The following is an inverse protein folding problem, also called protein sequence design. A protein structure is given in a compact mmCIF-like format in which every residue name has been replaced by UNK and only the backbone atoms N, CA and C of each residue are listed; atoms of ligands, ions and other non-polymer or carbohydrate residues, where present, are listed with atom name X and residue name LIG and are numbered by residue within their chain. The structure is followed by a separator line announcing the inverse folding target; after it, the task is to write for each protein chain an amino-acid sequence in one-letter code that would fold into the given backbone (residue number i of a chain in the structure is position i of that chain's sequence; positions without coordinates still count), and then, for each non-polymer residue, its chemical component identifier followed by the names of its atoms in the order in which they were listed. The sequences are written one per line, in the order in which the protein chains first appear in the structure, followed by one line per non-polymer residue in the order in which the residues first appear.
data_IF_441385408934
#
_entry.id   IF_441385408934
#
_cell.length_a   1.000
_cell.length_b   1.000
_cell.length_c   1.000
_cell.angle_alpha   90.00
_cell.angle_beta   90.00
_cell.angle_gamma   90.00
#
_symmetry.space_group_name_H-M   'P 1'
#
loop_
_entity.id
_entity.type
_entity.pdbx_description
1 polymer ?
#
# COMPACT_ATOMS: atom_id res chain seq x y z
N UNK A 1 -16.26 -18.32 -1.13
CA UNK A 1 -15.90 -18.38 -2.43
C UNK A 1 -16.74 -18.00 -3.17
N UNK A 2 -18.38 -17.61 -2.64
CA UNK A 2 -19.26 -16.81 -3.44
C UNK A 2 -18.60 -15.48 -3.96
N UNK A 3 -18.70 -14.73 -2.59
CA UNK A 3 -17.73 -13.17 -2.87
C UNK A 3 -16.61 -12.99 -3.53
N UNK A 4 -15.79 -13.72 -3.38
CA UNK A 4 -14.42 -13.39 -4.75
C UNK A 4 -15.25 -13.80 -6.36
N UNK A 5 -15.73 -15.24 -6.29
CA UNK A 5 -16.37 -15.11 -7.39
C UNK A 5 -17.41 -13.64 -7.95
N UNK A 6 -18.54 -13.06 -7.29
CA UNK A 6 -18.67 -12.11 -7.70
C UNK A 6 -18.01 -10.68 -7.58
N UNK A 7 -16.46 -10.55 -7.41
CA UNK A 7 -15.79 -9.63 -7.56
C UNK A 7 -14.59 -9.79 -8.56
N UNK A 8 -14.47 -10.81 -8.83
CA UNK A 8 -13.61 -11.42 -10.03
C UNK A 8 -14.50 -10.97 -11.10
N UNK A 9 -15.83 -11.71 -11.20
CA UNK A 9 -17.07 -11.14 -12.36
C UNK A 9 -17.37 -9.76 -12.72
N UNK A 10 -17.21 -8.93 -11.76
CA UNK A 10 -17.22 -7.95 -11.56
C UNK A 10 -16.54 -6.94 -11.88
N UNK A 11 -14.97 -7.06 -11.62
CA UNK A 11 -13.88 -5.98 -11.93
C UNK A 11 -13.46 -5.39 -12.77
N UNK A 12 -13.69 -6.16 -13.97
CA UNK A 12 -13.55 -5.72 -14.70
C UNK A 12 -14.63 -4.40 -15.63
N UNK A 13 -16.05 -4.52 -15.16
CA UNK A 13 -16.79 -2.87 -14.97
C UNK A 13 -16.04 -2.07 -14.45
N UNK A 14 -15.16 -2.03 -14.11
CA UNK A 14 -14.64 -1.01 -12.85
C UNK A 14 -13.34 -0.14 -14.07
N UNK A 15 -13.37 1.40 -14.13
CA UNK A 15 -12.72 2.18 -14.42
C UNK A 15 -11.31 1.99 -13.96
N UNK A 16 -10.15 1.57 -14.24
CA UNK A 16 -9.01 1.19 -13.58
C UNK A 16 -8.17 2.79 -13.15
N UNK A 17 -9.09 4.29 -14.03
CA UNK A 17 -8.31 5.40 -14.28
C UNK A 17 -8.80 5.96 -12.96
N UNK A 18 -9.75 5.54 -12.13
CA UNK A 18 -10.81 5.71 -11.13
C UNK A 18 -10.71 5.31 -10.00
N UNK A 19 -9.82 3.64 -9.73
CA UNK A 19 -9.72 3.02 -9.06
C UNK A 19 -8.50 3.93 -7.89
N UNK A 20 -8.76 4.02 -6.59
CA UNK A 20 -7.87 4.16 -5.54
C UNK A 20 -7.68 2.96 -4.50
N UNK A 21 -6.82 2.10 -5.02
CA UNK A 21 -6.53 1.29 -3.31
C UNK A 21 -5.42 1.77 -2.46
N UNK A 22 -6.47 1.35 -1.39
CA UNK A 22 -5.72 2.09 -0.19
C UNK A 22 -5.21 1.07 0.92
N UNK A 23 -4.10 0.96 1.45
CA UNK A 23 -4.13 -0.24 2.20
C UNK A 23 -2.42 0.51 2.48
N UNK A 24 -2.14 -0.81 4.30
CA UNK A 24 -1.06 -0.50 5.28
C UNK A 24 -0.26 -0.84 5.09
N UNK A 25 1.28 -0.60 5.60
CA UNK A 25 1.96 -2.08 5.37
C UNK A 25 2.96 -1.10 6.64
N UNK A 26 3.61 -2.39 7.34
CA UNK A 26 4.91 -1.72 8.23
C UNK A 26 6.22 -1.64 7.71
N UNK A 27 7.44 -1.07 8.36
CA UNK A 27 8.12 -0.93 7.87
C UNK A 27 9.22 -0.86 9.40
N UNK A 28 10.80 -0.85 9.53
CA UNK A 28 10.98 -0.76 10.62
C UNK A 28 12.63 -0.65 10.67
N UNK A 29 13.19 -0.57 11.62
CA UNK A 29 14.70 0.14 11.28
C UNK A 29 15.78 -0.78 11.60
N UNK A 30 15.28 -2.39 11.58
CA UNK A 30 15.99 -3.27 11.44
C UNK A 30 16.07 -4.44 10.15
N UNK A 31 15.26 -3.24 8.76
CA UNK A 31 15.15 -4.34 7.85
C UNK A 31 16.45 -4.20 7.36
N UNK A 32 16.61 -5.46 6.53
CA UNK A 32 18.38 -6.00 5.70
C UNK A 32 17.44 -6.47 4.75
N UNK A 33 18.56 -6.90 3.97
CA UNK A 33 18.20 -8.19 2.88
C UNK A 33 17.84 -9.53 3.25
N UNK A 34 17.09 -10.11 2.81
CA UNK A 34 16.62 -11.55 2.86
C UNK A 34 17.84 -12.36 1.67
N UNK A 35 18.20 -12.01 1.13
CA UNK A 35 18.71 -12.76 -0.26
C UNK A 35 20.33 -11.68 -0.25
N UNK A 36 21.49 -12.98 -1.36
CA UNK A 36 22.51 -11.92 -1.16
C UNK A 36 23.25 -13.04 -2.75
N UNK A 37 23.76 -12.92 -3.08
CA UNK A 37 25.11 -13.31 -3.90
C UNK A 37 26.33 -13.57 -3.42
N UNK A 38 27.09 -15.11 -3.39
CA UNK A 38 28.66 -14.96 -3.43
C UNK A 38 28.90 -16.07 -4.16
N UNK A 39 30.23 -16.42 -4.68
CA UNK A 39 31.34 -17.15 -5.28
C UNK A 39 30.74 -18.45 -4.64
N UNK A 40 30.60 -19.15 -5.68
CA UNK A 40 29.75 -20.58 -6.27
C UNK A 40 31.12 -21.53 -5.09
N UNK A 41 30.53 -22.22 -3.95
CA UNK A 41 31.43 -22.73 -3.25
C UNK A 41 31.99 -22.07 -1.53
N UNK A 42 31.17 -20.61 -2.01
CA UNK A 42 31.40 -19.97 -0.90
C UNK A 42 30.04 -19.66 -0.17
N UNK A 43 30.33 -19.33 1.01
CA UNK A 43 28.71 -19.04 2.19
C UNK A 43 29.02 -17.12 2.38
N UNK A 44 27.67 -16.98 2.05
CA UNK A 44 27.48 -15.69 2.34
C UNK A 44 27.14 -15.42 3.29
N UNK A 45 27.98 -14.60 3.98
CA UNK A 45 28.07 -13.67 4.94
C UNK A 45 27.73 -12.18 5.62
N UNK A 46 26.66 -11.76 6.11
CA UNK A 46 26.03 -10.23 6.51
C UNK A 46 25.60 -10.52 7.52
N UNK A 47 26.11 -9.59 8.66
CA UNK A 47 25.89 -8.63 9.32
C UNK A 47 24.35 -8.55 9.70
N UNK A 48 23.50 -8.83 10.71
CA UNK A 48 21.67 -8.31 10.79
C UNK A 48 21.52 -7.27 11.71
N UNK A 49 20.71 -6.66 11.53
CA UNK A 49 20.93 -5.67 13.06
C UNK A 49 20.26 -6.66 14.10
N UNK A 50 20.41 -6.47 15.35
CA UNK A 50 20.44 -6.79 16.20
C UNK A 50 19.87 -5.95 17.63
N UNK A 51 18.91 -6.09 18.76
CA UNK A 51 18.63 -5.24 19.73
C UNK A 51 16.98 -4.75 19.19
N UNK A 52 17.08 -3.48 20.10
CA UNK A 52 15.76 -2.63 20.12
C UNK A 52 15.52 -2.12 18.91
N UNK A 53 14.51 -2.20 17.69
CA UNK A 53 13.94 -1.40 16.42
C UNK A 53 12.53 -0.59 16.87
N UNK A 54 12.10 0.19 16.08
CA UNK A 54 11.22 1.55 15.63
C UNK A 54 10.45 0.62 14.42
N UNK A 55 9.26 0.81 14.45
CA UNK A 55 8.19 0.23 13.72
C UNK A 55 7.37 1.63 13.45
N UNK A 56 7.60 1.75 11.97
CA UNK A 56 6.45 2.66 11.34
C UNK A 56 5.67 1.98 10.66
N UNK A 57 4.05 2.40 10.42
CA UNK A 57 3.24 2.42 9.54
C UNK A 57 3.37 3.34 8.98
N UNK A 58 3.01 2.65 7.23
CA UNK A 58 3.32 3.25 6.20
C UNK A 58 1.78 3.11 5.55
N UNK A 59 1.23 4.11 5.07
CA UNK A 59 -0.52 3.87 4.48
C UNK A 59 -0.03 4.99 3.30
N UNK A 60 -0.82 4.12 1.88
CA UNK A 60 -0.62 5.08 0.98
C UNK A 60 -2.10 4.54 -0.06
N UNK A 61 -2.09 4.86 -0.81
CA UNK A 61 -3.07 4.81 -1.98
C UNK A 61 -2.52 4.51 -3.25
N UNK A 62 -2.72 3.46 -4.16
CA UNK A 62 -2.47 3.14 -5.26
C UNK A 62 -3.05 3.38 -6.32
N UNK A 63 -3.25 4.57 -7.62
CA UNK A 63 -3.56 4.59 -8.73
C UNK A 63 -2.59 3.89 -9.79
N UNK A 64 -3.46 4.26 -11.24
CA UNK A 64 -2.69 3.32 -12.63
C UNK A 64 -1.75 4.28 -12.70
N UNK A 65 -2.02 5.91 -12.13
CA UNK A 65 -0.67 6.77 -12.52
C UNK A 65 0.26 6.58 -11.49
N UNK A 66 0.64 6.10 -10.53
CA UNK A 66 1.39 6.47 -9.05
C UNK A 66 0.78 6.20 -7.76
N UNK A 67 1.60 6.27 -6.62
CA UNK A 67 1.41 6.52 -5.18
C UNK A 67 0.50 7.84 -5.20
N UNK A 68 -0.35 7.27 -4.35
CA UNK A 68 -1.55 8.42 -3.67
C UNK A 68 -1.58 8.51 -2.51
N UNK A 69 -1.76 9.84 -1.74
CA UNK A 69 -2.01 10.28 -0.64
C UNK A 69 -1.32 9.09 0.84
N UNK A 70 0.74 9.31 0.64
CA UNK A 70 1.03 8.94 0.90
C UNK A 70 1.13 9.56 2.89
N UNK A 71 1.06 8.42 3.53
CA UNK A 71 1.39 8.98 5.06
C UNK A 71 2.37 7.78 5.77
N UNK A 72 3.37 8.89 6.70
CA UNK A 72 3.84 7.61 7.96
C UNK A 72 3.66 8.03 9.09
N UNK A 73 3.52 7.01 10.23
CA UNK A 73 2.86 7.45 11.36
C UNK A 73 4.05 5.99 12.24
N UNK A 74 4.29 6.66 13.15
CA UNK A 74 5.54 6.03 14.41
C UNK A 74 4.56 5.35 14.71
N UNK A 75 4.75 3.56 14.86
CA UNK A 75 4.04 2.36 15.61
C UNK A 75 3.02 2.03 14.49
N UNK A 76 1.71 1.49 15.43
CA UNK A 76 1.00 0.70 14.25
C UNK A 76 -0.18 1.93 14.59
N UNK A 77 -1.09 1.89 13.29
CA UNK A 77 -2.78 2.35 13.11
C UNK A 77 -3.56 1.86 13.98
N UNK A 78 -4.47 3.07 14.56
CA UNK A 78 -5.69 2.45 15.13
C UNK A 78 -6.86 3.12 14.40
N UNK A 79 -7.75 3.30 14.91
CA UNK A 79 -9.26 3.25 14.33
C UNK A 79 -8.88 5.29 14.14
N UNK A 80 -8.99 5.76 15.18
CA UNK A 80 -8.79 7.03 14.90
C UNK A 80 -7.68 7.88 14.33
N UNK A 81 -6.15 7.56 14.00
CA UNK A 81 -5.50 7.49 13.46
C UNK A 81 -6.02 7.37 11.64
N UNK A 82 -6.83 6.28 11.56
CA UNK A 82 -7.20 5.97 10.28
C UNK A 82 -8.12 7.31 10.06
N UNK A 83 -9.09 7.47 10.73
CA UNK A 83 -9.60 8.11 10.46
C UNK A 83 -9.44 9.77 10.09
N UNK A 84 -8.51 9.63 10.82
CA UNK A 84 -7.80 11.57 10.51
C UNK A 84 -6.50 11.23 9.19
N UNK A 85 -5.84 10.44 8.62
CA UNK A 85 -5.43 9.80 7.78
C UNK A 85 -6.90 10.24 6.63
N UNK A 86 -7.62 9.80 6.56
CA UNK A 86 -8.92 9.52 5.49
C UNK A 86 -9.15 11.27 5.68
N UNK A 87 -9.50 11.74 6.38
CA UNK A 87 -10.16 13.25 7.09
C UNK A 87 -8.56 14.56 6.13
N UNK A 88 -7.67 13.77 6.31
CA UNK A 88 -6.29 15.02 6.12
C UNK A 88 -5.77 14.69 5.12
N UNK A 89 -5.36 13.51 4.43
CA UNK A 89 -4.11 13.42 3.76
C UNK A 89 -5.08 12.30 2.60
N UNK A 90 -6.01 11.49 2.23
CA UNK A 90 -6.52 10.83 1.39
C UNK A 90 -8.08 11.78 0.76
N UNK A 91 -8.65 12.60 1.36
CA UNK A 91 -9.79 13.27 0.85
C UNK A 91 -9.81 14.31 0.05
N UNK A 92 -8.77 15.38 0.75
CA UNK A 92 -8.08 16.32 -0.59
C UNK A 92 -7.37 15.77 -1.55
N UNK A 93 -7.01 14.58 -1.83
CA UNK A 93 -6.61 13.94 -2.99
C UNK A 93 -7.79 13.00 -3.84
N UNK A 94 -8.63 13.09 -3.20
CA UNK A 94 -10.27 12.33 -4.03
C UNK A 94 -10.64 13.24 -5.30
N UNK A 95 -11.01 13.04 -6.47
CA UNK A 95 -11.47 13.34 -7.68
C UNK A 95 -13.47 12.84 -7.77
N UNK A 96 -14.00 13.89 -7.50
CA UNK A 96 -15.35 12.65 -7.94
C UNK A 96 -15.29 11.69 -9.29
N UNK A 97 -16.53 10.72 -8.81
CA UNK A 97 -16.34 9.69 -9.18
C UNK A 97 -15.27 8.92 -8.91
N UNK A 98 -14.32 8.99 -8.11
CA UNK A 98 -12.87 8.36 -7.47
C UNK A 98 -14.03 6.82 -6.86
N UNK A 99 -13.14 5.97 -7.21
CA UNK A 99 -13.69 4.43 -6.82
C UNK A 99 -12.58 3.94 -5.47
N UNK A 100 -12.53 4.38 -4.34
CA UNK A 100 -11.83 3.62 -3.12
C UNK A 100 -12.32 2.49 -3.11
N UNK A 101 -10.92 1.97 -2.91
CA UNK A 101 -10.81 0.27 -2.46
C UNK A 101 -10.36 -0.22 -1.70
N UNK A 102 -10.56 -0.93 -0.64
CA UNK A 102 -9.88 -0.97 0.90
C UNK A 102 -9.86 -2.86 0.76
N UNK A 103 -8.97 -3.04 1.72
CA UNK A 103 -9.58 -4.27 2.56
C UNK A 103 -10.73 -4.40 3.32
N UNK A 104 -10.73 -5.70 3.41
CA UNK A 104 -12.00 -6.16 4.96
C UNK A 104 -11.65 -5.70 6.29
N UNK A 105 -10.31 -4.74 6.69
CA UNK A 105 -10.15 -4.95 8.04
C UNK A 105 -10.97 -4.19 8.76
N UNK A 106 -11.54 -4.55 9.83
CA UNK A 106 -12.19 -3.65 11.10
C UNK A 106 -12.32 -2.03 11.26
N UNK A 107 -10.83 -2.33 10.90
CA UNK A 107 -9.56 -0.45 11.15
C UNK A 107 -10.72 0.27 10.20
N UNK A 108 -11.25 -0.17 8.69
CA UNK A 108 -11.45 0.44 7.79
C UNK A 108 -13.04 0.94 7.71
N UNK A 109 -13.99 -0.19 8.06
CA UNK A 109 -15.33 0.14 7.95
C UNK A 109 -16.17 0.81 9.23
N UNK A 110 -15.21 2.02 9.78
CA UNK A 110 -15.96 3.06 10.06
C UNK A 110 -16.84 3.59 9.67
N UNK A 111 -18.11 4.29 10.12
CA UNK A 111 -19.13 4.74 9.30
C UNK A 111 -19.15 6.03 8.70
N UNK A 112 -18.22 6.70 9.70
CA UNK A 112 -17.38 7.94 9.45
C UNK A 112 -16.23 7.52 8.17
N UNK A 113 -15.74 6.71 7.58
CA UNK A 113 -14.95 7.00 6.78
C UNK A 113 -15.41 6.75 5.48
N UNK A 114 -16.45 6.44 5.73
CA UNK A 114 -17.51 5.99 4.48
C UNK A 114 -18.18 7.34 4.35
N UNK A 115 -18.76 7.94 5.21
CA UNK A 115 -19.18 9.19 5.31
C UNK A 115 -18.22 10.55 4.39
N UNK A 116 -16.95 10.95 5.04
CA UNK A 116 -16.18 11.39 4.06
C UNK A 116 -15.79 11.18 2.64
N UNK A 117 -15.69 9.95 2.36
CA UNK A 117 -15.17 9.02 1.13
C UNK A 117 -16.35 9.76 -0.03
N UNK A 118 -17.50 9.45 0.48
CA UNK A 118 -19.14 9.55 -0.17
C UNK A 118 -19.09 11.12 -0.07
N UNK A 119 -18.87 12.09 1.01
CA UNK A 119 -18.72 13.46 0.72
C UNK A 119 -17.77 14.05 -0.36
N UNK A 120 -16.75 13.62 -0.54
CA UNK A 120 -15.74 13.91 -1.59
C UNK A 120 -16.28 13.44 -2.94
N UNK A 121 -17.49 13.14 -2.85
CA UNK A 121 -18.24 12.57 -4.44
C UNK A 121 -17.37 11.47 -4.91
N UNK A 122 -16.72 10.49 -4.29
CA UNK A 122 -16.10 9.32 -4.22
C UNK A 122 -16.86 7.64 -3.94
N UNK A 123 -16.84 7.11 -4.22
CA UNK A 123 -17.31 5.72 -4.02
C UNK A 123 -16.44 4.53 -2.97
N UNK A 124 -16.98 4.18 -2.07
CA UNK A 124 -16.13 2.95 -1.38
C UNK A 124 -16.65 1.73 -1.59
N UNK A 125 -15.68 0.62 -1.51
CA UNK A 125 -15.66 -0.45 -1.97
C UNK A 125 -14.93 -1.47 -1.03
N UNK A 126 -15.24 -2.79 -0.76
CA UNK A 126 -14.25 -3.72 0.23
C UNK A 126 -14.13 -5.16 -0.70
N UNK A 127 -12.72 -5.05 -0.50
CA UNK A 127 -12.49 -6.40 -1.60
C UNK A 127 -13.01 -7.36 -0.29
N UNK A 128 -13.35 -8.53 -1.26
CA UNK A 128 -13.45 -9.43 -0.37
C UNK A 128 -12.75 -10.40 0.86
N UNK A 129 -13.24 -10.77 1.65
CA UNK A 129 -12.13 -11.36 2.49
C UNK A 129 -11.06 -12.18 2.26
N UNK A 130 -10.13 -12.13 2.71
CA UNK A 130 -8.47 -13.06 2.48
C UNK A 130 -8.21 -12.85 1.00
N UNK A 131 -8.22 -11.82 0.36
CA UNK A 131 -8.13 -11.98 -1.32
C UNK A 131 -6.95 -10.73 -2.21
N UNK A 132 -5.69 -10.67 -1.23
CA UNK A 132 -4.60 -10.21 -1.77
C UNK A 132 -4.35 -9.92 -3.14
N UNK A 133 -4.84 -10.80 -3.81
CA UNK A 133 -4.46 -10.81 -5.26
C UNK A 133 -5.43 -9.73 -5.94
N UNK A 134 -6.60 -9.46 -5.44
CA UNK A 134 -7.15 -8.69 -6.24
C UNK A 134 -6.66 -7.08 -5.60
N UNK A 135 -5.68 -6.95 -4.74
CA UNK A 135 -5.38 -5.89 -4.25
C UNK A 135 -3.59 -5.30 -4.50
N UNK A 136 -4.04 -4.93 -5.73
CA UNK A 136 -2.21 -4.16 -6.78
C UNK A 136 -1.54 -3.55 -5.77
N UNK A 137 -1.76 -2.53 -4.55
CA UNK A 137 -0.79 -1.63 -4.18
C UNK A 137 -0.27 -3.17 -2.95
N UNK A 138 -0.60 -4.23 -2.80
CA UNK A 138 0.76 -5.65 -2.25
C UNK A 138 1.63 -5.40 -2.86
N UNK A 139 2.11 -5.72 -4.21
CA UNK A 139 2.59 -5.59 -5.29
C UNK A 139 3.72 -4.16 -5.03
N UNK A 140 2.94 -3.20 -5.19
CA UNK A 140 3.52 -2.19 -4.68
C UNK A 140 4.82 -1.97 -3.01
N UNK A 141 3.76 -2.29 -2.56
CA UNK A 141 4.24 -2.59 -1.05
C UNK A 141 6.03 -3.51 -0.57
N UNK A 142 5.86 -4.79 -2.07
CA UNK A 142 6.28 -5.60 -2.22
C UNK A 142 8.34 -4.95 -2.96
N UNK A 143 7.44 -3.84 -3.26
CA UNK A 143 8.95 -3.29 -4.19
C UNK A 143 9.25 -2.35 -2.91
N UNK A 144 8.20 -1.64 -2.47
CA UNK A 144 8.79 -0.18 -1.61
C UNK A 144 9.51 -1.17 -0.09
N UNK A 145 9.29 -2.64 0.29
CA UNK A 145 10.20 -3.02 1.24
C UNK A 145 11.34 -3.96 0.55
N UNK A 146 11.31 -3.68 -0.62
CA UNK A 146 12.62 -4.75 -1.27
C UNK A 146 13.84 -2.86 -1.04
N UNK A 147 13.30 -2.03 -1.57
CA UNK A 147 14.20 -0.78 -1.41
C UNK A 147 14.45 -0.35 -0.17
N UNK A 148 13.41 -0.91 0.67
CA UNK A 148 13.88 -0.24 2.21
C UNK A 148 14.69 -1.27 2.97
N UNK A 149 14.69 -2.53 2.31
CA UNK A 149 15.58 -3.74 3.02
C UNK A 149 17.27 -3.12 2.35
N UNK A 150 17.22 -2.93 1.17
CA UNK A 150 18.30 -2.13 0.42
C UNK A 150 18.99 -1.13 1.44
N UNK A 151 18.26 -0.17 1.65
CA UNK A 151 18.27 1.42 2.10
C UNK A 151 18.93 1.03 3.67
N UNK A 152 18.47 0.11 4.10
CA UNK A 152 18.92 -0.20 5.63
C UNK A 152 19.20 0.42 6.45
N UNK A 153 18.21 1.15 6.42
CA UNK A 153 18.00 2.59 7.26
C UNK A 153 18.05 2.16 9.21
N UNK A 154 18.86 2.72 10.28
CA UNK A 154 18.59 2.30 11.16
C UNK A 154 17.88 3.47 12.28
N UNK A 155 17.92 4.40 11.52
CA UNK A 155 16.73 5.57 12.47
C UNK A 155 15.09 5.62 11.98
N UNK A 156 14.73 6.52 12.46
CA UNK A 156 12.76 6.37 12.01
C UNK A 156 13.14 7.63 10.98
N UNK A 157 13.52 8.94 11.27
CA UNK A 157 13.90 10.03 10.05
C UNK A 157 14.75 9.66 8.98
N UNK A 158 15.74 9.08 9.12
CA UNK A 158 16.47 7.87 8.00
C UNK A 158 15.42 6.72 6.84
N UNK A 159 14.39 6.29 7.78
CA UNK A 159 13.37 5.23 7.32
C UNK A 159 12.68 6.01 6.53
N UNK A 160 11.48 7.21 7.39
CA UNK A 160 10.78 8.08 6.80
C UNK A 160 11.80 8.78 5.40
N UNK A 161 12.74 9.34 5.34
CA UNK A 161 12.96 9.66 4.29
C UNK A 161 13.48 8.76 3.05
N UNK A 162 13.71 7.32 3.76
CA UNK A 162 13.81 6.55 2.73
C UNK A 162 12.33 5.98 2.01
N UNK A 163 11.29 5.93 2.23
CA UNK A 163 9.91 6.04 2.01
C UNK A 163 9.76 7.21 0.95
N UNK A 164 10.16 8.24 1.08
CA UNK A 164 9.94 9.56 0.03
C UNK A 164 10.50 9.25 -0.75
N UNK A 165 11.68 9.15 -1.06
CA UNK A 165 12.72 8.49 -1.97
C UNK A 165 12.39 7.48 -3.31
N UNK A 166 11.59 6.37 -2.19
CA UNK A 166 11.16 5.40 -2.85
C UNK A 166 9.39 5.64 -3.87
N UNK A 167 8.75 6.24 -3.18
CA UNK A 167 7.43 6.53 -4.00
C UNK A 167 8.06 7.33 -4.90
N UNK A 168 9.15 8.40 -5.26
CA UNK A 168 9.14 8.94 -6.88
C UNK A 168 9.92 7.85 -7.70
N UNK A 169 9.67 6.25 -7.05
CA UNK A 169 10.44 5.43 -8.29
C UNK A 169 9.17 4.75 -8.99
N UNK A 170 7.93 5.11 -8.16
CA UNK A 170 6.65 4.26 -8.88
C UNK A 170 5.96 5.23 -10.14
N UNK A 171 6.83 4.42 -11.37
CA UNK A 171 6.43 5.15 -12.76
C UNK A 171 4.72 4.61 -13.05
N UNK A 172 3.99 5.41 -14.02
CA UNK A 172 2.81 4.88 -14.34
C UNK A 172 2.49 4.28 -14.94
N UNK A 173 3.39 3.31 -15.63
CA UNK A 173 3.64 2.37 -16.50
C UNK A 173 3.88 1.24 -15.46
N UNK A 174 4.60 1.01 -14.21
CA UNK A 174 4.46 0.04 -13.01
C UNK A 174 3.34 0.20 -12.66
N UNK A 175 2.83 1.05 -12.13
CA UNK A 175 1.19 1.28 -11.74
C UNK A 175 0.21 0.15 -12.76
N UNK A 176 0.18 0.43 -13.91
CA UNK A 176 -0.72 0.24 -14.46
C UNK A 176 -0.26 -1.55 -14.76
N UNK A 177 0.79 -2.30 -14.68
CA UNK A 177 1.13 -3.30 -14.52
C UNK A 177 0.72 -3.75 -13.78
N UNK A 178 0.94 -3.70 -12.27
CA UNK A 178 0.27 -3.96 -10.91
C UNK A 178 -1.08 -4.31 -11.06
N UNK A 179 -1.81 -2.81 -11.55
CA UNK A 179 -3.41 -3.11 -11.85
C UNK A 179 -3.80 -4.52 -12.73
N UNK A 180 -2.72 -4.50 -13.90
CA UNK A 180 -2.72 -5.36 -14.60
C UNK A 180 -2.84 -7.17 -13.78
N UNK A 181 -1.70 -7.25 -13.24
CA UNK A 181 -1.24 -8.22 -12.30
C UNK A 181 -2.44 -8.76 -11.36
N UNK A 182 -3.21 -7.98 -11.00
CA UNK A 182 -4.73 -7.59 -10.66
C UNK A 182 -5.91 -7.96 -10.58
N UNK A 183 -5.66 -8.24 -11.95
CA UNK A 183 -7.03 -8.34 -13.02
C UNK A 183 -7.89 -6.97 -13.24
N UNK A 184 -7.58 -6.08 -12.69
CA UNK A 184 -7.96 -4.94 -13.22
C UNK A 184 -7.76 -4.13 -14.87
N UNK A 185 -6.92 -4.55 -15.29
CA UNK A 185 -6.78 -4.34 -16.68
C UNK A 185 -7.83 -4.55 -17.94
N UNK A 186 -8.60 -3.67 -18.70
CA UNK A 186 -9.42 -3.84 -19.29
C UNK A 186 -8.62 -4.06 -20.73
N UNK A 187 -8.11 -4.85 -21.70
CA UNK A 187 -7.20 -5.11 -23.02
C UNK A 187 -7.99 -4.17 -23.61
#
# INVERSE_FOLDING_TARGET
MKRRQAWFDGQLDLDPERLVFIDETWASTNMARRHGRCARGERLRVGVPHGHWKTTTFVAGLRSRGIAAPFVLDGPINRIAFETYVDKVLVPELEPGDIVIMDNLSSHKGPRVREMIEAAGATLLFLPPYSPDFNPIENAFSKLKAHLRKAAERTVDGLWNAIGRVIDLFTPAECRNFFKAAGYDAT
#
